data_IF_853717167343
#
_entry.id   IF_853717167343
#
_cell.length_a   1.000
_cell.length_b   1.000
_cell.length_c   1.000
_cell.angle_alpha   90.00
_cell.angle_beta   90.00
_cell.angle_gamma   90.00
#
_symmetry.space_group_name_H-M   'P 1'
#
loop_
_entity.id
_entity.type
_entity.pdbx_description
1 polymer ?
#
# COMPACT_ATOMS: atom_id res chain seq x y z
N UNK A 1 -12.80 20.38 0.34
CA UNK A 1 -12.34 18.64 1.05
C UNK A 1 -13.14 17.95 -0.10
N UNK A 2 -12.76 17.39 -1.24
CA UNK A 2 -13.41 16.27 -1.67
C UNK A 2 -13.39 14.69 -1.12
N UNK A 3 -14.08 14.37 -0.76
CA UNK A 3 -14.11 13.23 -0.27
C UNK A 3 -14.57 11.86 -1.63
N UNK A 4 -13.04 10.94 -1.14
CA UNK A 4 -12.96 9.87 -2.96
C UNK A 4 -13.70 8.93 -2.37
N UNK A 5 -14.96 9.10 -2.62
CA UNK A 5 -15.88 7.76 -2.47
C UNK A 5 -15.37 6.27 -3.47
N UNK A 6 -14.63 5.74 -3.16
CA UNK A 6 -14.04 4.75 -4.07
C UNK A 6 -14.87 4.08 -4.59
N UNK A 7 -16.21 3.87 -5.58
CA UNK A 7 -17.16 2.83 -5.97
C UNK A 7 -17.49 2.61 -7.24
N UNK A 8 -17.29 3.65 -8.06
CA UNK A 8 -18.30 4.05 -9.69
C UNK A 8 -17.25 4.54 -10.21
N UNK A 9 -16.74 4.05 -11.23
CA UNK A 9 -15.65 4.48 -12.68
C UNK A 9 -14.38 5.63 -11.97
N UNK A 10 -13.74 4.69 -12.87
CA UNK A 10 -12.38 6.28 -12.43
C UNK A 10 -12.72 7.16 -13.42
N UNK A 11 -14.45 7.78 -13.81
CA UNK A 11 -14.95 8.66 -14.50
C UNK A 11 -14.91 9.70 -13.43
N UNK A 12 -15.02 9.47 -11.78
CA UNK A 12 -15.06 10.73 -11.31
C UNK A 12 -14.52 12.04 -11.39
N UNK A 13 -13.21 11.93 -11.43
CA UNK A 13 -12.17 12.51 -11.53
C UNK A 13 -11.29 12.34 -13.15
N UNK A 14 -12.24 13.24 -13.99
CA UNK A 14 -11.23 13.33 -15.42
C UNK A 14 -10.06 13.13 -15.51
N UNK A 15 -9.03 11.75 -15.92
CA UNK A 15 -8.04 10.98 -15.55
C UNK A 15 -7.11 12.18 -16.35
N UNK A 16 -5.87 12.76 -16.32
CA UNK A 16 -4.53 13.63 -17.03
C UNK A 16 -4.63 12.74 -18.32
N UNK A 17 -4.19 12.90 -19.64
CA UNK A 17 -3.76 12.23 -20.39
C UNK A 17 -2.68 11.14 -20.07
N UNK A 18 -2.00 11.70 -19.15
CA UNK A 18 -0.64 10.85 -18.44
C UNK A 18 -1.30 10.10 -17.69
N UNK A 19 -2.09 10.29 -16.48
CA UNK A 19 -2.86 9.16 -15.84
C UNK A 19 -3.49 7.81 -17.19
N UNK A 20 -4.18 8.28 -18.09
CA UNK A 20 -4.39 7.02 -19.17
C UNK A 20 -3.17 6.83 -19.86
N UNK A 21 -2.34 7.54 -19.97
CA UNK A 21 -1.15 6.79 -20.21
C UNK A 21 -0.46 6.00 -19.58
N UNK A 22 -0.65 6.02 -18.18
CA UNK A 22 -0.10 4.72 -17.65
C UNK A 22 -1.47 3.33 -17.14
N UNK A 23 -2.65 3.81 -17.54
CA UNK A 23 -3.77 2.76 -17.75
C UNK A 23 -2.95 1.95 -18.89
N UNK A 24 -2.82 2.68 -20.29
CA UNK A 24 -2.60 1.83 -21.44
C UNK A 24 -1.63 1.23 -21.15
N UNK A 25 -0.26 1.83 -20.50
CA UNK A 25 1.05 0.87 -20.24
C UNK A 25 1.17 -0.37 -19.42
N UNK A 26 -0.62 -0.84 -18.80
CA UNK A 26 -1.05 -1.79 -18.15
C UNK A 26 -1.36 -2.39 -18.62
N UNK A 27 -1.72 -2.31 -20.35
CA UNK A 27 -2.30 -3.28 -21.32
C UNK A 27 -3.91 -3.08 -21.19
N UNK A 28 -4.59 -1.89 -20.53
CA UNK A 28 -6.15 -1.80 -20.24
C UNK A 28 -6.55 -1.00 -21.02
N UNK A 29 -7.52 -0.60 -21.69
CA UNK A 29 -8.35 0.34 -22.60
C UNK A 29 -9.66 1.02 -21.31
N UNK A 30 -8.42 2.93 -20.94
CA UNK A 30 -8.79 3.97 -20.13
C UNK A 30 -10.60 3.69 -20.24
N UNK A 31 -10.86 3.84 -21.81
CA UNK A 31 -12.55 4.21 -21.51
C UNK A 31 -13.16 2.83 -21.08
N UNK A 32 -13.09 1.85 -20.98
CA UNK A 32 -13.33 0.31 -20.59
C UNK A 32 -13.08 0.09 -19.34
N UNK A 33 -11.90 0.05 -19.08
CA UNK A 33 -11.39 -0.25 -17.45
C UNK A 33 -12.35 -0.02 -15.98
N UNK A 34 -12.18 -0.84 -15.30
CA UNK A 34 -12.97 -0.25 -13.93
C UNK A 34 -11.71 -0.60 -13.26
N UNK A 35 -11.96 0.28 -11.90
CA UNK A 35 -11.18 0.71 -10.95
C UNK A 35 -10.90 -1.20 -10.25
N UNK A 36 -11.77 -1.84 -10.53
CA UNK A 36 -11.74 -3.60 -9.98
C UNK A 36 -11.06 -4.09 -11.50
N UNK A 37 -10.70 -4.30 -12.27
CA UNK A 37 -10.17 -4.50 -13.37
C UNK A 37 -8.62 -4.46 -13.33
N UNK A 38 -8.31 -3.10 -12.98
CA UNK A 38 -7.51 -2.89 -12.38
C UNK A 38 -6.83 -3.31 -10.98
N UNK A 39 -7.32 -3.41 -10.49
CA UNK A 39 -6.94 -3.92 -8.62
C UNK A 39 -7.18 -5.79 -9.20
N UNK A 40 -7.83 -6.14 -10.00
CA UNK A 40 -7.19 -7.40 -10.26
C UNK A 40 -5.90 -8.13 -10.90
N UNK A 41 -5.44 -7.05 -11.49
CA UNK A 41 -4.26 -6.89 -11.89
C UNK A 41 -2.87 -7.53 -11.24
N UNK A 42 -3.02 -6.67 -10.14
CA UNK A 42 -2.06 -6.56 -9.45
C UNK A 42 -0.51 -6.38 -9.55
N UNK A 43 -0.64 -5.48 -9.92
CA UNK A 43 0.59 -4.59 -11.34
C UNK A 43 1.46 -3.74 -10.14
N UNK A 44 2.39 -3.56 -10.41
CA UNK A 44 3.68 -2.61 -9.79
C UNK A 44 4.27 -1.63 -11.01
N UNK A 45 4.24 -1.10 -10.81
CA UNK A 45 4.72 0.62 -11.49
C UNK A 45 6.06 1.05 -11.10
N UNK A 46 7.23 1.05 -11.88
CA UNK A 46 8.32 1.70 -11.45
C UNK A 46 8.64 3.01 -12.05
N UNK A 47 8.62 4.44 -11.18
CA UNK A 47 9.14 5.45 -11.49
C UNK A 47 10.55 5.51 -11.39
N UNK A 48 11.21 6.34 -12.92
CA UNK A 48 12.33 6.41 -12.39
C UNK A 48 13.89 5.71 -12.06
N UNK A 49 13.01 4.25 -12.55
CA UNK A 49 14.06 3.18 -12.26
C UNK A 49 14.37 3.26 -10.50
N UNK A 50 13.91 3.62 -9.67
CA UNK A 50 14.00 3.98 -8.07
C UNK A 50 12.72 3.76 -7.44
N UNK A 51 11.45 4.27 -8.04
CA UNK A 51 10.11 4.10 -6.93
C UNK A 51 9.21 3.02 -7.60
N UNK A 52 9.06 1.94 -6.65
CA UNK A 52 7.71 0.91 -7.08
C UNK A 52 6.31 1.41 -6.58
N UNK A 53 5.32 1.62 -7.43
CA UNK A 53 4.24 2.18 -6.59
C UNK A 53 3.03 0.77 -6.95
N UNK A 54 1.72 0.76 -6.48
CA UNK A 54 1.00 0.71 -6.75
C UNK A 54 -0.08 1.54 -8.41
N UNK A 55 -0.75 0.68 -9.05
CA UNK A 55 -1.33 1.71 -9.94
C UNK A 55 -1.99 2.59 -9.33
N UNK A 56 -2.46 2.67 -8.49
CA UNK A 56 -3.45 3.94 -7.79
C UNK A 56 -2.54 5.24 -7.36
N UNK A 57 -0.92 4.54 -6.77
CA UNK A 57 -0.36 5.31 -6.36
C UNK A 57 0.00 6.07 -7.25
N UNK A 58 0.34 5.46 -9.03
CA UNK A 58 0.95 6.49 -10.09
C UNK A 58 0.55 6.77 -10.01
N UNK A 59 -0.80 6.71 -10.87
CA UNK A 59 -1.86 7.86 -11.29
C UNK A 59 -2.31 8.58 -10.07
N UNK A 60 -2.46 8.65 -9.03
CA UNK A 60 -2.27 9.91 -7.88
C UNK A 60 -0.87 11.00 -8.27
N UNK A 61 -0.01 9.73 -8.25
CA UNK A 61 1.06 11.14 -8.15
C UNK A 61 1.47 11.58 -9.79
N UNK A 62 1.48 11.36 -10.93
CA UNK A 62 0.94 11.82 -12.16
C UNK A 62 -0.17 13.08 -12.01
N UNK A 63 -1.69 12.34 -11.43
CA UNK A 63 -2.58 13.96 -11.62
C UNK A 63 -1.70 15.19 -10.50
N UNK A 64 -1.01 14.91 -9.42
CA UNK A 64 -0.67 15.60 -8.76
C UNK A 64 0.65 16.40 -9.37
N UNK A 65 2.11 15.99 -9.50
CA UNK A 65 2.78 16.03 -10.11
C UNK A 65 3.28 16.83 -11.43
N UNK A 66 2.38 16.38 -12.30
CA UNK A 66 2.49 16.68 -13.76
C UNK A 66 3.82 16.68 -14.06
N UNK A 67 4.56 15.11 -14.04
CA UNK A 67 5.86 15.26 -14.01
C UNK A 67 6.01 14.73 -15.34
N UNK A 68 7.37 14.42 -16.08
CA UNK A 68 7.55 13.74 -17.09
C UNK A 68 7.89 12.58 -16.96
N UNK A 69 7.56 11.51 -16.10
CA UNK A 69 8.43 10.56 -15.35
C UNK A 69 8.10 9.52 -16.49
N UNK A 70 9.67 8.98 -16.14
CA UNK A 70 9.52 7.28 -16.89
C UNK A 70 8.86 6.51 -15.97
N UNK A 71 7.86 5.38 -16.79
CA UNK A 71 7.10 4.80 -16.52
C UNK A 71 7.19 3.30 -17.30
N UNK A 72 7.42 2.00 -16.23
CA UNK A 72 7.47 1.18 -16.63
C UNK A 72 6.72 0.41 -15.75
N UNK A 73 6.40 -1.28 -16.41
CA UNK A 73 5.89 -2.13 -15.41
C UNK A 73 7.50 -3.01 -14.49
N UNK A 74 7.24 -3.17 -13.55
CA UNK A 74 8.13 -3.67 -12.45
C UNK A 74 8.33 -5.26 -13.00
N UNK A 75 9.45 -5.58 -12.97
CA UNK A 75 10.16 -6.93 -13.35
C UNK A 75 9.71 -7.84 -12.16
N UNK A 76 9.41 -9.22 -12.35
CA UNK A 76 8.45 -10.71 -11.50
C UNK A 76 9.94 -10.20 -9.97
N UNK A 77 10.62 -10.16 -10.31
CA UNK A 77 11.41 -10.02 -9.07
C UNK A 77 11.52 -8.80 -7.77
N UNK A 78 11.11 -7.76 -8.79
CA UNK A 78 10.97 -6.57 -8.05
C UNK A 78 9.43 -6.42 -7.00
N UNK A 79 8.53 -7.09 -8.67
CA UNK A 79 7.29 -7.24 -7.74
C UNK A 79 6.98 -8.21 -6.41
N UNK A 80 7.87 -9.29 -6.28
CA UNK A 80 7.80 -10.18 -5.09
C UNK A 80 8.42 -9.34 -4.13
N UNK A 81 9.47 -8.04 -4.43
CA UNK A 81 10.25 -7.51 -3.09
C UNK A 81 9.26 -6.43 -2.63
N UNK A 82 8.38 -6.07 -3.65
CA UNK A 82 7.10 -4.96 -3.66
C UNK A 82 5.99 -5.33 -2.71
N UNK A 83 5.77 -6.75 -2.80
CA UNK A 83 4.73 -7.24 -1.79
C UNK A 83 4.90 -7.87 -0.42
N UNK A 84 6.40 -8.08 -0.35
CA UNK A 84 7.18 -8.47 1.00
C UNK A 84 6.97 -6.63 1.52
N UNK A 85 7.51 -5.97 1.04
CA UNK A 85 7.48 -4.89 1.93
C UNK A 85 5.86 -4.22 2.48
N UNK A 86 5.04 -3.98 0.90
CA UNK A 86 3.93 -3.62 1.43
C UNK A 86 3.16 -4.61 2.32
N UNK A 87 3.63 -5.81 2.74
CA UNK A 87 3.39 -6.72 3.83
C UNK A 87 3.67 -6.25 5.26
N UNK A 88 4.88 -5.95 5.28
CA UNK A 88 5.57 -5.14 6.27
C UNK A 88 5.19 -4.03 6.69
N UNK A 89 4.86 -2.99 5.80
CA UNK A 89 4.25 -1.90 5.52
C UNK A 89 2.98 -1.90 6.36
N UNK A 90 2.27 -2.66 5.61
CA UNK A 90 0.56 -2.91 6.83
C UNK A 90 1.03 -3.22 8.07
N UNK A 91 1.81 -4.29 8.33
CA UNK A 91 1.90 -5.10 9.65
C UNK A 91 2.43 -3.79 10.64
N UNK A 92 3.36 -2.99 10.45
CA UNK A 92 3.94 -1.47 10.41
C UNK A 92 3.02 -0.26 11.39
N UNK A 93 2.14 -0.27 10.08
CA UNK A 93 1.13 1.29 10.27
C UNK A 93 0.11 0.12 10.63
N UNK A 94 -0.28 -0.97 10.58
CA UNK A 94 -1.45 -1.30 11.67
C UNK A 94 -2.04 -0.74 12.33
N UNK A 95 -3.19 -0.40 12.72
CA UNK A 95 -3.56 -0.56 14.46
C UNK A 95 -4.07 -1.62 14.93
N UNK A 96 -3.62 -2.11 16.32
CA UNK A 96 -3.77 -3.48 16.53
C UNK A 96 -5.58 -3.56 17.84
N UNK A 97 -5.80 -4.26 17.90
CA UNK A 97 -6.84 -5.09 18.93
C UNK A 97 -7.17 -5.77 19.11
N UNK A 98 -7.54 -6.32 20.49
CA UNK A 98 -7.71 -7.43 21.32
C UNK A 98 -9.00 -8.02 20.73
N UNK A 99 -9.70 -8.82 19.91
CA UNK A 99 -10.82 -9.56 19.37
C UNK A 99 -11.71 -10.14 21.00
N UNK A 100 -11.30 -10.54 22.15
CA UNK A 100 -11.21 -11.34 22.83
C UNK A 100 -11.55 -10.08 24.18
N UNK A 101 -10.85 -9.23 24.60
CA UNK A 101 -10.99 -7.78 25.41
C UNK A 101 -11.66 -6.80 24.89
N UNK A 102 -12.10 -6.84 23.28
CA UNK A 102 -12.68 -5.76 22.79
C UNK A 102 -11.68 -4.52 22.94
N UNK A 103 -10.72 -4.87 22.92
CA UNK A 103 -9.60 -2.81 23.46
C UNK A 103 -8.10 -3.29 22.64
N UNK A 104 -7.77 -1.53 22.12
CA UNK A 104 -8.87 -0.42 22.64
C UNK A 104 -9.86 0.07 21.90
N UNK A 105 -10.62 0.62 22.25
CA UNK A 105 -12.32 0.90 21.67
C UNK A 105 -11.67 1.91 19.94
N UNK A 106 -12.88 1.09 19.26
CA UNK A 106 -12.85 1.31 18.49
C UNK A 106 -12.58 2.75 17.48
N UNK A 107 -11.15 2.98 16.68
CA UNK A 107 -10.73 3.85 16.51
C UNK A 107 -9.34 4.33 17.12
N UNK A 108 -9.08 3.35 17.96
CA UNK A 108 -8.07 4.06 18.78
C UNK A 108 -6.98 2.86 18.79
N UNK A 109 -6.89 2.48 17.71
CA UNK A 109 -6.01 0.80 17.55
C UNK A 109 -4.38 0.67 18.62
N UNK A 110 -3.75 0.18 19.04
CA UNK A 110 -2.67 -0.11 18.94
C UNK A 110 -1.46 -0.31 18.34
N UNK A 111 -0.23 0.85 19.07
CA UNK A 111 0.95 0.56 18.19
C UNK A 111 0.97 -0.93 18.46
N UNK A 112 1.75 -1.84 17.36
CA UNK A 112 2.57 -3.27 17.48
C UNK A 112 2.72 -3.72 19.40
N UNK A 113 3.96 -2.75 19.51
CA UNK A 113 4.43 -2.94 20.99
C UNK A 113 3.37 -2.70 22.07
N UNK A 114 2.41 -2.03 21.75
CA UNK A 114 1.19 -2.22 23.21
C UNK A 114 0.14 -3.22 23.20
N UNK A 115 0.32 -3.99 21.80
CA UNK A 115 -0.78 -5.13 21.26
C UNK A 115 0.08 -6.48 22.02
N UNK A 116 1.35 -6.25 21.82
CA UNK A 116 2.44 -7.54 22.25
C UNK A 116 2.43 -7.71 23.90
N UNK A 117 2.60 -6.29 24.27
CA UNK A 117 2.41 -6.38 26.27
C UNK A 117 0.98 -6.98 26.38
N UNK A 118 0.17 -6.42 26.01
CA UNK A 118 -1.31 -6.72 26.05
C UNK A 118 -1.55 -8.55 26.26
N UNK A 119 -1.06 -8.79 25.23
CA UNK A 119 -0.96 -10.58 25.08
C UNK A 119 0.12 -11.29 26.23
N UNK A 120 0.70 -10.71 26.60
CA UNK A 120 1.53 -10.87 28.05
C UNK A 120 0.98 -11.06 29.36
N UNK A 121 -0.03 -9.67 29.36
CA UNK A 121 -0.41 -9.50 30.24
C UNK A 121 -1.82 -9.60 31.00
N UNK A 122 -2.73 -9.40 30.06
CA UNK A 122 -3.71 -9.69 29.86
C UNK A 122 -4.19 -11.80 29.22
N UNK A 123 -3.53 -12.11 28.24
CA UNK A 123 -3.31 -13.59 27.95
C UNK A 123 -2.28 -14.35 28.27
N UNK A 124 -1.55 -13.82 29.25
CA UNK A 124 -0.11 -14.77 29.27
C UNK A 124 0.57 -15.56 28.53
N UNK A 125 0.12 -15.07 27.16
CA UNK A 125 1.24 -15.45 26.12
C UNK A 125 2.72 -15.30 26.00
N UNK A 126 3.44 -16.25 26.04
CA UNK A 126 4.71 -16.34 25.82
C UNK A 126 5.29 -17.69 25.28
N UNK A 127 5.96 -17.23 23.95
CA UNK A 127 6.44 -15.49 23.52
C UNK A 127 5.06 -14.96 22.91
N UNK A 128 4.99 -13.59 22.99
CA UNK A 128 3.76 -13.02 22.09
C UNK A 128 4.40 -12.70 20.94
N UNK A 129 3.19 -13.06 20.22
CA UNK A 129 3.11 -12.45 18.45
C UNK A 129 2.45 -12.02 18.02
N UNK A 130 2.58 -11.06 16.93
CA UNK A 130 1.43 -10.00 16.07
C UNK A 130 0.08 -11.43 15.53
N UNK A 131 0.87 -12.02 15.20
CA UNK A 131 -0.09 -13.43 14.33
C UNK A 131 -0.92 -14.10 15.40
N UNK A 132 -1.16 -13.58 16.81
CA UNK A 132 -1.63 -14.56 17.86
C UNK A 132 -3.48 -14.26 17.44
N UNK A 133 -4.22 -15.35 17.35
CA UNK A 133 -5.34 -15.30 17.32
C UNK A 133 -6.25 -14.08 18.15
N UNK A 134 -6.03 -13.69 18.94
CA UNK A 134 -6.55 -12.60 19.88
C UNK A 134 -6.45 -10.82 19.76
N UNK A 135 -5.32 -11.04 18.45
CA UNK A 135 -5.25 -9.76 17.79
C UNK A 135 -5.64 -9.75 16.32
N UNK A 136 -6.62 -8.66 16.13
CA UNK A 136 -6.32 -8.32 14.92
C UNK A 136 -6.07 -6.82 14.16
N UNK A 137 -5.08 -7.07 13.30
CA UNK A 137 -4.75 -6.06 12.32
C UNK A 137 -5.76 -5.27 11.43
N UNK A 138 -5.95 -4.01 11.62
CA UNK A 138 -6.41 -3.28 10.71
C UNK A 138 -5.91 -1.85 10.25
N UNK A 139 -6.03 -1.19 9.05
CA UNK A 139 -5.56 -0.55 9.03
C UNK A 139 -6.85 1.29 8.46
N UNK A 140 -6.34 1.92 8.95
CA UNK A 140 -7.32 3.51 9.00
C UNK A 140 -7.90 3.11 7.69
N UNK A 141 -9.23 3.55 7.41
CA UNK A 141 -9.76 3.65 6.12
C UNK A 141 -8.98 5.05 5.12
N UNK A 142 -8.61 5.81 5.79
CA UNK A 142 -8.60 7.09 5.78
C UNK A 142 -6.40 7.03 5.39
N UNK A 143 -6.19 5.88 5.71
CA UNK A 143 -4.76 5.67 5.25
C UNK A 143 -4.70 5.45 3.97
N UNK A 144 -3.28 6.03 3.24
CA UNK A 144 -2.94 6.08 2.14
C UNK A 144 -2.86 4.33 1.90
N UNK A 145 -2.01 4.06 2.73
CA UNK A 145 -1.70 2.47 2.91
C UNK A 145 -3.24 1.67 2.62
N UNK A 146 -4.05 1.75 3.70
CA UNK A 146 -5.46 1.21 3.42
C UNK A 146 -6.00 1.40 1.81
N UNK A 147 -5.61 2.43 0.79
CA UNK A 147 -6.38 2.71 0.05
C UNK A 147 -5.33 2.13 -1.31
N UNK A 148 -4.15 1.38 -0.51
CA UNK A 148 -3.07 1.00 -1.64
C UNK A 148 -2.14 1.95 -2.39
N UNK A 149 -2.34 3.01 -1.39
CA UNK A 149 -1.14 3.67 -2.14
C UNK A 149 -0.18 3.53 -1.68
N UNK A 150 1.25 3.55 -2.01
CA UNK A 150 2.17 2.75 -1.04
C UNK A 150 3.61 3.26 -2.46
N UNK A 151 4.34 4.46 -1.66
CA UNK A 151 5.69 4.24 -2.52
C UNK A 151 6.69 3.70 -2.20
N UNK A 152 7.09 2.75 -2.27
CA UNK A 152 8.55 1.89 -2.12
C UNK A 152 9.92 2.68 -2.75
N UNK A 153 10.78 3.59 -2.39
CA UNK A 153 11.80 3.54 -2.74
C UNK A 153 12.98 2.75 -2.68
N UNK A 154 13.16 2.12 -4.04
CA UNK A 154 14.22 0.80 -4.09
C UNK A 154 15.51 1.07 -3.81
N UNK A 155 15.99 1.53 -2.78
CA UNK A 155 17.98 2.29 -2.77
C UNK A 155 18.48 1.21 -3.59
N UNK A 156 18.82 1.06 -4.44
CA UNK A 156 20.08 0.44 -5.21
C UNK A 156 21.02 0.32 -4.60
N UNK A 157 21.82 -0.35 -3.55
CA UNK A 157 22.86 0.09 -2.97
C UNK A 157 24.08 -0.21 -4.04
N UNK A 158 24.84 0.86 -3.98
CA UNK A 158 25.86 0.58 -5.44
C UNK A 158 26.96 -0.48 -4.56
N UNK A 159 26.54 -1.49 -5.18
CA UNK A 159 27.76 -2.86 -5.13
C UNK A 159 26.83 -4.04 -4.53
N UNK A 160 27.16 -5.47 -5.40
CA UNK A 160 26.30 -6.72 -5.31
C UNK A 160 24.71 -6.68 -4.60
N UNK A 161 24.15 -6.76 -5.56
CA UNK A 161 22.95 -7.62 -5.41
C UNK A 161 21.93 -7.13 -4.77
N UNK A 162 22.16 -6.70 -3.54
CA UNK A 162 21.24 -6.28 -2.81
C UNK A 162 20.34 -4.81 -2.29
N UNK A 163 19.19 -4.98 -2.22
CA UNK A 163 18.47 -3.72 -2.37
C UNK A 163 17.26 -3.71 -1.32
N UNK A 164 17.39 -2.04 -0.75
CA UNK A 164 17.40 -2.19 0.51
C UNK A 164 15.72 -0.99 -0.10
N UNK A 165 14.78 -1.34 0.34
CA UNK A 165 13.51 -1.00 0.21
C UNK A 165 12.96 -0.04 1.21
N UNK A 166 13.02 1.25 1.43
CA UNK A 166 12.37 2.16 2.45
C UNK A 166 11.23 2.99 1.91
N UNK A 167 10.18 3.19 2.88
CA UNK A 167 8.83 3.62 2.51
C UNK A 167 8.93 4.99 3.02
N UNK A 168 8.44 5.87 1.61
CA UNK A 168 8.26 6.99 2.30
C UNK A 168 6.68 7.17 2.02
N UNK A 169 5.75 7.70 2.63
CA UNK A 169 4.21 8.57 2.52
C UNK A 169 4.56 9.95 1.52
N UNK A 170 3.70 10.17 1.01
CA UNK A 170 4.00 11.03 -0.59
C UNK A 170 2.65 11.70 -0.02
#
# INVERSE_FOLDING_TARGET
>A
MGVFLADKQLSVCNPTEKSLGLIRLCGKDPKAVTTQDMDGLDIRLVRASQYIMTWRSAVLYEDQHNSSSSWRLASPGETVKSKLRESKIKEEKSAWRCVSCNCPAVGQGWLPKNALRHLETAHGVKPPTLGHEFLTAHLSRDSLEANGLLELSCMMLRGRGDFSCRARVT
#
